data_IF_779283604222
#
_entry.id   IF_779283604222
#
_cell.length_a   1.000
_cell.length_b   1.000
_cell.length_c   1.000
_cell.angle_alpha   90.00
_cell.angle_beta   90.00
_cell.angle_gamma   90.00
#
_symmetry.space_group_name_H-M   'P 1'
#
loop_
_entity.id
_entity.type
_entity.pdbx_description
1 polymer ?
#
# COMPACT_ATOMS: atom_id res chain seq x y z
N UNK A 1 6.15 -24.29 21.17
CA UNK A 1 7.41 -24.36 21.59
C UNK A 1 8.45 -24.86 20.78
N UNK A 2 8.24 -26.20 19.96
CA UNK A 2 8.80 -26.41 19.08
C UNK A 2 9.47 -26.09 18.34
N UNK A 3 8.84 -25.06 17.28
CA UNK A 3 8.99 -23.97 16.31
C UNK A 3 9.90 -22.81 16.84
N UNK A 4 9.72 -22.40 17.86
CA UNK A 4 10.13 -21.50 19.29
C UNK A 4 11.60 -21.82 19.47
N UNK A 5 11.86 -22.78 19.75
CA UNK A 5 13.24 -23.51 19.60
C UNK A 5 14.27 -23.21 18.53
N UNK A 6 13.64 -23.10 17.60
CA UNK A 6 14.31 -22.37 16.82
C UNK A 6 15.34 -20.94 16.90
N UNK A 7 14.72 -20.06 17.35
CA UNK A 7 14.76 -18.92 17.77
C UNK A 7 15.83 -18.70 19.26
N UNK A 8 15.64 -19.66 19.69
CA UNK A 8 16.29 -19.59 20.90
C UNK A 8 17.50 -20.32 21.72
N UNK A 9 18.14 -19.40 22.06
CA UNK A 9 19.83 -20.09 22.57
C UNK A 9 19.40 -21.03 23.25
N UNK A 10 18.95 -21.47 24.65
CA UNK A 10 18.42 -21.98 25.03
C UNK A 10 17.39 -23.49 25.18
N UNK A 11 17.37 -24.65 25.13
CA UNK A 11 16.05 -25.38 25.08
C UNK A 11 15.24 -25.37 26.02
N UNK A 12 13.74 -24.60 25.15
CA UNK A 12 12.89 -24.09 26.52
C UNK A 12 12.38 -25.56 26.76
N UNK A 13 11.52 -24.83 27.82
CA UNK A 13 10.98 -25.72 28.70
C UNK A 13 9.54 -25.59 27.97
N UNK A 14 8.78 -26.60 27.66
CA UNK A 14 7.57 -26.95 27.63
C UNK A 14 6.52 -26.83 29.17
N UNK A 15 6.09 -25.30 29.48
CA UNK A 15 5.19 -24.59 30.65
C UNK A 15 4.06 -25.16 29.74
N UNK A 16 3.12 -25.50 30.88
CA UNK A 16 1.42 -25.68 31.19
C UNK A 16 0.70 -24.53 32.11
N UNK A 17 -0.58 -23.95 31.60
CA UNK A 17 -0.69 -22.51 32.29
C UNK A 17 0.47 -21.73 33.38
N UNK A 18 1.53 -21.67 32.65
CA UNK A 18 2.73 -21.08 33.41
C UNK A 18 3.58 -21.84 34.54
N UNK A 19 3.30 -23.11 34.21
CA UNK A 19 3.97 -24.38 35.30
C UNK A 19 4.96 -24.98 34.35
N UNK A 20 6.22 -25.30 35.04
CA UNK A 20 7.11 -25.82 34.01
C UNK A 20 6.75 -27.23 34.42
N UNK A 21 6.43 -28.11 33.10
CA UNK A 21 6.42 -29.59 33.25
C UNK A 21 7.48 -30.56 33.20
N UNK A 22 8.80 -29.86 33.58
CA UNK A 22 10.45 -30.97 33.43
C UNK A 22 10.43 -31.26 32.19
N UNK A 23 9.90 -30.98 31.29
CA UNK A 23 9.88 -31.23 29.66
C UNK A 23 10.46 -30.58 28.89
N UNK A 24 11.58 -30.81 28.43
CA UNK A 24 12.32 -30.17 27.07
C UNK A 24 11.43 -30.41 26.10
N UNK A 25 11.62 -28.78 25.09
CA UNK A 25 10.26 -29.04 23.85
C UNK A 25 11.91 -29.19 22.79
N UNK A 26 11.10 -30.26 22.07
CA UNK A 26 12.43 -30.62 21.13
C UNK A 26 12.63 -29.71 19.82
N UNK A 27 13.41 -29.10 18.52
CA UNK A 27 13.28 -28.49 17.91
C UNK A 27 12.85 -28.94 16.25
N UNK A 28 11.51 -28.54 15.68
CA UNK A 28 11.22 -28.64 14.92
C UNK A 28 10.49 -27.50 13.88
N UNK A 29 10.42 -27.78 12.50
CA UNK A 29 9.38 -26.81 11.28
C UNK A 29 8.10 -27.36 12.03
N UNK A 30 7.22 -26.10 11.06
CA UNK A 30 6.08 -26.43 11.19
C UNK A 30 5.35 -27.36 10.34
N UNK A 31 6.39 -27.61 9.25
CA UNK A 31 5.76 -28.69 8.22
C UNK A 31 6.76 -29.43 7.45
N UNK A 32 6.86 -30.47 8.34
CA UNK A 32 8.00 -32.02 8.53
C UNK A 32 8.56 -32.36 7.30
N UNK A 33 7.60 -31.46 6.10
CA UNK A 33 7.68 -32.25 4.60
C UNK A 33 8.79 -31.25 4.50
N UNK A 34 9.25 -30.36 4.82
CA UNK A 34 10.19 -29.30 4.38
C UNK A 34 11.93 -29.76 4.72
N UNK A 35 11.44 -30.52 5.81
CA UNK A 35 13.17 -31.04 5.72
C UNK A 35 12.93 -31.23 7.66
N UNK A 36 14.12 -31.46 8.25
CA UNK A 36 14.42 -31.32 9.95
C UNK A 36 15.46 -30.11 10.24
N UNK A 37 15.72 -29.52 10.89
CA UNK A 37 16.32 -28.67 11.84
C UNK A 37 17.44 -29.40 12.56
N UNK A 38 18.65 -29.36 12.64
CA UNK A 38 19.69 -29.82 13.70
C UNK A 38 19.74 -29.22 14.42
N UNK A 39 18.94 -30.31 15.99
CA UNK A 39 18.59 -29.73 17.00
C UNK A 39 19.98 -29.61 17.80
N UNK A 40 21.05 -29.73 17.15
CA UNK A 40 22.84 -29.32 17.84
C UNK A 40 23.33 -28.40 17.74
N UNK A 41 22.99 -28.05 16.67
CA UNK A 41 22.96 -26.84 15.87
C UNK A 41 23.17 -25.56 16.82
N UNK A 42 23.81 -24.33 16.83
CA UNK A 42 24.38 -22.66 17.56
C UNK A 42 22.63 -22.08 16.51
N UNK A 43 22.01 -20.96 17.25
CA UNK A 43 20.81 -20.30 16.95
C UNK A 43 20.64 -20.11 15.27
N UNK A 44 21.98 -19.13 15.09
CA UNK A 44 22.72 -18.90 13.24
C UNK A 44 22.29 -19.92 12.77
N UNK A 45 22.71 -21.25 12.99
CA UNK A 45 22.64 -22.11 11.94
C UNK A 45 21.25 -22.48 11.76
N UNK A 46 20.87 -22.74 12.91
CA UNK A 46 19.29 -23.41 13.07
C UNK A 46 18.53 -22.23 12.12
N UNK A 47 18.62 -21.02 12.27
CA UNK A 47 18.25 -19.99 11.72
C UNK A 47 18.29 -20.05 10.13
N UNK A 48 19.44 -20.29 9.51
CA UNK A 48 19.94 -20.47 8.04
C UNK A 48 19.52 -21.75 7.76
N UNK A 49 19.51 -22.95 8.48
CA UNK A 49 18.31 -23.71 7.84
C UNK A 49 16.69 -23.82 7.47
N UNK A 50 16.20 -22.90 8.95
CA UNK A 50 14.94 -22.84 8.46
C UNK A 50 14.44 -21.86 7.40
N UNK A 51 15.74 -21.00 7.18
CA UNK A 51 15.47 -19.97 5.83
C UNK A 51 15.74 -21.29 4.28
N UNK A 52 16.65 -21.45 4.67
CA UNK A 52 17.05 -22.72 3.48
C UNK A 52 15.24 -23.91 2.89
N UNK A 53 14.89 -23.90 4.15
CA UNK A 53 13.71 -24.72 3.87
C UNK A 53 12.64 -23.75 3.61
N UNK A 54 12.44 -22.55 4.29
CA UNK A 54 11.51 -21.94 3.51
C UNK A 54 11.00 -21.42 2.43
N UNK A 55 12.30 -20.91 1.74
CA UNK A 55 12.46 -20.92 0.16
C UNK A 55 12.93 -21.87 -0.89
N UNK A 56 12.53 -23.06 -0.25
CA UNK A 56 12.63 -23.85 -1.25
C UNK A 56 11.10 -24.13 -2.34
N UNK A 57 11.24 -24.43 -3.51
CA UNK A 57 10.59 -24.74 -4.20
C UNK A 57 9.50 -25.72 -3.82
N UNK A 58 9.85 -26.24 -3.22
CA UNK A 58 8.61 -27.39 -2.34
C UNK A 58 7.88 -26.72 -1.36
N UNK A 59 7.83 -25.61 -1.19
CA UNK A 59 7.02 -24.95 -0.70
C UNK A 59 6.49 -24.26 -1.09
N UNK A 60 5.63 -24.18 -1.25
CA UNK A 60 4.08 -23.66 -2.22
C UNK A 60 3.45 -22.10 -1.04
N UNK A 61 3.45 -22.28 -0.17
CA UNK A 61 3.10 -21.00 0.31
C UNK A 61 3.48 -19.88 0.70
N UNK A 62 4.75 -20.02 0.99
CA UNK A 62 5.50 -18.64 0.48
C UNK A 62 5.47 -17.92 -1.05
N UNK A 63 5.27 -18.45 -1.95
CA UNK A 63 5.18 -17.62 -3.16
C UNK A 63 3.97 -17.61 -3.64
N UNK A 64 2.80 -18.27 -2.90
CA UNK A 64 1.32 -17.82 -3.16
C UNK A 64 0.75 -16.96 -2.38
N UNK A 65 1.55 -16.71 -0.72
CA UNK A 65 1.62 -15.75 0.15
C UNK A 65 1.71 -14.68 -1.01
N UNK A 66 3.46 -14.23 -1.43
CA UNK A 66 3.54 -12.96 -1.96
C UNK A 66 2.80 -13.03 -3.13
N UNK A 67 2.14 -13.50 -3.97
CA UNK A 67 1.51 -13.51 -5.62
C UNK A 67 0.34 -12.90 -4.87
N UNK A 68 -0.20 -13.47 -4.01
CA UNK A 68 -1.66 -13.10 -3.08
C UNK A 68 -1.50 -11.62 -2.63
N UNK A 69 -0.69 -11.30 -2.03
CA UNK A 69 -0.19 -10.05 -1.39
C UNK A 69 -0.30 -8.60 -2.86
N UNK A 70 0.65 -9.29 -3.37
CA UNK A 70 0.77 -8.18 -4.53
C UNK A 70 -0.18 -8.08 -5.15
N UNK A 71 -0.88 -8.91 -5.32
CA UNK A 71 -2.17 -9.41 -6.23
C UNK A 71 -3.57 -8.32 -5.11
N UNK A 72 -3.72 -8.45 -3.98
CA UNK A 72 -4.75 -7.63 -3.25
C UNK A 72 -4.11 -6.26 -3.25
N UNK A 73 -2.79 -5.88 -3.02
CA UNK A 73 -2.24 -4.25 -3.49
C UNK A 73 -3.25 -3.97 -4.63
N UNK A 74 -2.88 -4.75 -5.93
CA UNK A 74 -3.73 -4.20 -7.19
C UNK A 74 -4.84 -3.91 -7.42
N UNK A 75 -5.38 -5.11 -6.84
CA UNK A 75 -6.75 -5.68 -7.11
C UNK A 75 -7.84 -5.00 -6.17
N UNK A 76 -7.06 -4.89 -4.72
CA UNK A 76 -8.22 -4.18 -3.73
C UNK A 76 -8.63 -5.38 -2.97
N UNK A 77 -8.19 -6.75 -3.38
CA UNK A 77 -8.56 -7.94 -2.68
C UNK A 77 -8.28 -9.50 -2.87
N UNK A 78 -7.23 -9.71 -2.31
CA UNK A 78 -6.43 -10.71 -2.13
C UNK A 78 -7.42 -12.07 -3.43
N UNK A 79 -6.80 -12.84 -3.98
CA UNK A 79 -6.88 -14.24 -4.45
C UNK A 79 -7.81 -15.27 -3.21
N UNK A 80 -6.69 -15.16 -2.02
CA UNK A 80 -7.30 -16.12 -0.81
C UNK A 80 -7.57 -14.12 0.08
N UNK A 81 -8.86 -14.44 0.80
CA UNK A 81 -9.12 -13.16 2.19
C UNK A 81 -9.70 -13.55 3.49
N UNK A 82 -9.22 -13.49 4.30
CA UNK A 82 -7.86 -12.57 4.48
C UNK A 82 -7.07 -13.24 4.11
N UNK A 83 -5.67 -11.88 3.80
CA UNK A 83 -4.63 -11.97 2.90
C UNK A 83 -3.52 -12.81 4.08
N UNK A 84 -3.39 -12.84 4.92
CA UNK A 84 -2.63 -13.08 6.15
C UNK A 84 -3.46 -14.68 6.48
N UNK A 85 -4.52 -15.30 5.86
CA UNK A 85 -5.41 -16.41 6.66
C UNK A 85 -4.84 -17.69 5.22
N UNK A 86 -3.79 -17.55 4.94
CA UNK A 86 -3.80 -18.63 3.68
C UNK A 86 -4.43 -20.33 3.84
N UNK A 87 -5.17 -20.14 4.89
CA UNK A 87 -5.65 -21.70 4.89
C UNK A 87 -6.56 -21.31 4.35
N UNK A 88 -8.02 -20.45 4.24
CA UNK A 88 -8.98 -19.97 3.31
C UNK A 88 -8.94 -20.25 2.28
N UNK A 89 -10.35 -20.57 1.76
CA UNK A 89 -10.55 -21.22 -0.12
C UNK A 89 -10.23 -19.97 -0.46
N UNK A 90 -9.18 -20.13 -1.94
CA UNK A 90 -9.26 -18.91 -2.97
C UNK A 90 -10.88 -18.63 -3.85
N UNK A 91 -10.76 -17.86 -4.02
CA UNK A 91 -11.96 -17.98 -5.25
C UNK A 91 -11.57 -18.42 -6.66
N UNK A 92 -9.91 -18.29 -6.95
CA UNK A 92 -9.48 -19.23 -7.65
C UNK A 92 -8.40 -20.04 -7.55
N UNK A 93 -8.54 -21.03 -7.48
CA UNK A 93 -6.88 -22.12 -7.17
C UNK A 93 -6.42 -21.81 -8.35
N UNK A 94 -6.46 -22.80 -9.42
CA UNK A 94 -5.94 -22.19 -10.65
C UNK A 94 -4.69 -21.16 -10.89
N UNK A 95 -5.59 -19.74 -10.80
CA UNK A 95 -5.06 -18.75 -10.84
C UNK A 95 -3.93 -18.31 -9.97
N UNK A 96 -3.99 -18.70 -8.80
CA UNK A 96 -3.42 -18.90 -8.09
C UNK A 96 -1.90 -19.39 -8.05
N UNK A 97 -2.08 -20.96 -8.17
CA UNK A 97 -1.20 -21.36 -8.58
C UNK A 97 -0.03 -21.30 -9.69
N UNK A 98 -0.65 -20.98 -10.50
CA UNK A 98 -0.16 -21.05 -12.08
C UNK A 98 0.68 -19.32 -11.76
N UNK A 99 0.20 -18.57 -11.13
CA UNK A 99 0.77 -16.99 -10.80
C UNK A 99 1.84 -17.58 -9.99
N UNK A 100 1.67 -17.87 -8.95
CA UNK A 100 3.14 -18.66 -8.13
C UNK A 100 3.92 -19.54 -8.91
N UNK A 101 3.76 -20.63 -9.68
CA UNK A 101 4.78 -21.45 -10.29
C UNK A 101 5.07 -20.16 -11.07
N UNK A 102 4.75 -19.32 -12.45
CA UNK A 102 5.29 -18.20 -13.16
C UNK A 102 5.92 -17.70 -11.75
N UNK A 103 5.97 -17.11 -10.45
CA UNK A 103 6.96 -16.37 -10.31
C UNK A 103 8.26 -16.93 -9.82
N UNK A 104 8.00 -18.21 -9.40
CA UNK A 104 9.21 -19.15 -9.23
C UNK A 104 10.08 -19.44 -10.44
N UNK A 105 9.32 -19.66 -11.84
CA UNK A 105 10.38 -19.67 -12.95
C UNK A 105 10.91 -18.62 -13.58
N UNK A 106 10.10 -17.69 -13.01
CA UNK A 106 10.76 -16.21 -13.20
C UNK A 106 11.87 -15.60 -12.34
N UNK A 107 12.30 -16.53 -11.23
CA UNK A 107 13.52 -16.01 -10.91
C UNK A 107 13.01 -14.83 -9.85
N UNK A 108 12.29 -15.42 -8.94
CA UNK A 108 11.12 -14.36 -7.85
C UNK A 108 10.86 -12.51 -8.34
N UNK A 109 11.03 -12.61 -9.68
CA UNK A 109 11.02 -11.15 -10.13
C UNK A 109 9.54 -10.66 -9.67
N UNK A 110 9.45 -9.93 -9.01
CA UNK A 110 8.55 -8.75 -8.32
C UNK A 110 7.73 -8.14 -9.63
N UNK A 111 8.96 -7.43 -10.54
CA UNK A 111 8.46 -6.52 -11.57
C UNK A 111 7.30 -7.41 -12.14
N UNK A 112 8.25 -8.64 -13.30
CA UNK A 112 7.71 -9.67 -14.04
C UNK A 112 5.90 -10.14 -13.34
N UNK A 113 5.88 -10.21 -12.27
CA UNK A 113 5.01 -10.51 -11.78
C UNK A 113 4.45 -9.57 -11.95
N UNK A 114 4.32 -7.83 -11.06
CA UNK A 114 3.22 -6.94 -11.76
C UNK A 114 2.89 -6.51 -12.94
N UNK A 115 4.26 -6.33 -13.83
CA UNK A 115 4.02 -6.39 -15.36
C UNK A 115 2.98 -7.31 -15.69
N UNK A 116 3.07 -8.65 -15.22
CA UNK A 116 1.77 -9.45 -15.63
C UNK A 116 0.31 -9.51 -15.34
N UNK A 117 0.26 -9.06 -14.14
CA UNK A 117 -0.94 -8.38 -13.31
C UNK A 117 -1.44 -7.48 -14.13
N UNK A 118 -0.82 -6.12 -14.30
CA UNK A 118 -0.98 -4.98 -14.72
C UNK A 118 -1.20 -4.99 -16.33
N UNK A 119 -0.65 -5.88 -17.15
CA UNK A 119 -1.08 -6.25 -18.16
C UNK A 119 -1.98 -7.00 -18.80
N UNK A 120 -3.05 -7.73 -17.95
CA UNK A 120 -3.80 -8.98 -18.09
C UNK A 120 -5.09 -8.20 -18.14
N UNK A 121 -5.92 -8.92 -18.80
CA UNK A 121 -7.32 -8.32 -19.47
C UNK A 121 -8.30 -7.95 -18.04
N UNK A 122 -7.49 -9.15 -16.88
CA UNK A 122 -8.51 -9.21 -15.52
C UNK A 122 -7.89 -7.59 -14.68
N UNK A 123 -7.06 -7.16 -15.10
CA UNK A 123 -6.48 -5.96 -14.47
C UNK A 123 -7.89 -5.03 -15.35
N UNK A 124 -7.98 -4.94 -16.40
CA UNK A 124 -8.38 -4.02 -17.51
C UNK A 124 -9.68 -3.98 -17.67
N UNK A 125 -10.36 -4.74 -16.86
CA UNK A 125 -12.06 -4.96 -16.79
C UNK A 125 -12.28 -3.53 -15.74
N UNK A 126 -13.16 -3.24 -15.86
CA UNK A 126 -14.14 -1.99 -14.99
C UNK A 126 -14.39 -2.10 -13.66
N UNK A 127 -13.74 -1.74 -12.76
CA UNK A 127 -13.68 -1.51 -11.23
C UNK A 127 -15.14 -1.38 -10.32
N UNK A 128 -15.21 -2.36 -9.83
CA UNK A 128 -16.72 -2.64 -8.94
C UNK A 128 -16.61 -1.35 -7.73
N UNK A 129 -17.62 -0.95 -7.19
CA UNK A 129 -17.95 -0.91 -6.07
C UNK A 129 -18.04 -1.80 -4.72
N UNK A 130 -17.95 -1.74 -3.45
CA UNK A 130 -19.06 -2.56 -2.79
C UNK A 130 -19.14 -1.93 -1.73
N UNK A 131 -21.19 -2.68 -1.16
CA UNK A 131 -21.79 -1.70 -0.47
C UNK A 131 -21.32 -1.99 0.66
N UNK A 132 -20.97 -3.17 1.53
CA UNK A 132 -20.51 -3.62 2.63
C UNK A 132 -19.02 -4.07 2.65
N UNK A 133 -17.96 -4.36 3.47
CA UNK A 133 -16.83 -4.97 3.48
C UNK A 133 -17.16 -6.28 3.99
N UNK A 134 -17.89 -7.00 4.06
CA UNK A 134 -18.27 -8.13 4.49
C UNK A 134 -18.14 -9.09 3.30
N UNK A 135 -19.30 -8.05 1.96
CA UNK A 135 -18.96 -8.61 1.25
C UNK A 135 -17.44 -9.32 -0.08
N UNK A 136 -16.41 -8.23 0.76
CA UNK A 136 -14.91 -8.90 0.76
C UNK A 136 -14.46 -10.40 1.06
N UNK A 137 -15.25 -10.55 2.22
CA UNK A 137 -14.81 -11.99 3.30
C UNK A 137 -15.59 -13.20 2.60
N UNK A 138 -16.42 -12.99 1.74
CA UNK A 138 -17.59 -13.65 1.66
C UNK A 138 -16.85 -15.00 0.85
N UNK A 139 -17.46 -16.12 1.60
CA UNK A 139 -17.12 -17.67 0.63
C UNK A 139 -17.50 -17.78 -0.41
N UNK A 140 -18.34 -17.37 -0.61
CA UNK A 140 -19.27 -17.01 -2.23
C UNK A 140 -18.49 -16.06 -3.22
N UNK A 141 -17.86 -15.12 -2.42
CA UNK A 141 -17.03 -14.02 -3.60
C UNK A 141 -16.83 -14.49 -4.81
N UNK A 142 -17.61 -13.40 -5.51
CA UNK A 142 -17.50 -14.06 -7.04
C UNK A 142 -16.36 -12.88 -7.33
N UNK A 143 -15.13 -13.04 -8.87
CA UNK A 143 -14.94 -12.12 -8.76
C UNK A 143 -15.55 -10.95 -9.89
N UNK A 144 -15.40 -10.29 -9.81
CA UNK A 144 -15.83 -9.22 -10.69
C UNK A 144 -15.14 -7.82 -11.71
N UNK A 145 -14.22 -7.80 -10.85
CA UNK A 145 -13.06 -7.00 -11.64
C UNK A 145 -12.79 -6.37 -10.03
N UNK A 146 -11.29 -4.75 -10.20
CA UNK A 146 -10.76 -4.14 -9.35
C UNK A 146 -11.74 -3.66 -8.40
N UNK A 147 -11.75 -3.61 -6.86
CA UNK A 147 -12.58 -3.06 -6.27
C UNK A 147 -11.85 -1.58 -5.92
N UNK A 148 -13.09 -0.73 -6.40
CA UNK A 148 -13.09 0.69 -5.49
C UNK A 148 -12.68 0.92 -4.69
N UNK A 149 -11.50 1.66 -3.88
CA UNK A 149 -10.92 1.77 -2.69
C UNK A 149 -10.33 3.28 -2.35
N UNK A 150 -10.01 3.86 -1.82
CA UNK A 150 -9.77 5.22 -1.55
C UNK A 150 -7.84 4.83 -1.27
N UNK A 151 -6.89 6.14 -1.56
CA UNK A 151 -5.58 5.83 -1.46
C UNK A 151 -5.75 6.10 -0.04
N UNK A 152 -4.56 5.32 0.32
CA UNK A 152 -4.31 5.43 1.82
C UNK A 152 -3.36 6.50 2.45
N UNK A 153 -3.54 6.85 3.47
CA UNK A 153 -2.52 8.31 3.62
C UNK A 153 -1.30 8.73 3.32
N UNK A 154 -0.98 7.29 3.02
CA UNK A 154 0.57 7.78 2.64
C UNK A 154 0.86 7.80 0.86
N UNK A 155 -0.16 7.44 0.52
CA UNK A 155 -0.34 7.06 -1.39
C UNK A 155 -1.03 8.71 -1.54
N UNK A 156 -2.30 8.98 -0.71
CA UNK A 156 -2.88 10.26 -1.22
C UNK A 156 -1.67 11.87 -0.56
N UNK A 157 -1.01 11.76 0.29
CA UNK A 157 0.23 12.54 0.49
C UNK A 157 1.16 12.28 -0.67
N UNK A 158 1.92 11.23 -1.28
CA UNK A 158 3.05 11.02 -2.11
C UNK A 158 1.61 11.98 -3.56
N UNK A 159 0.89 11.27 -3.92
CA UNK A 159 -0.05 11.60 -5.14
C UNK A 159 -0.06 13.36 -5.27
N UNK A 160 -0.24 13.85 -4.05
CA UNK A 160 -0.89 15.35 -3.24
C UNK A 160 1.08 15.30 -4.12
N UNK A 161 1.89 15.26 -3.00
CA UNK A 161 3.15 15.43 -3.97
C UNK A 161 3.78 15.74 -5.50
N UNK A 162 3.70 14.58 -5.81
CA UNK A 162 3.85 14.26 -6.96
C UNK A 162 3.21 15.60 -8.05
N UNK A 163 2.30 15.14 -7.92
CA UNK A 163 1.35 16.05 -9.08
C UNK A 163 0.83 17.55 -8.87
N UNK A 164 1.39 18.04 -8.06
CA UNK A 164 0.93 19.42 -7.70
C UNK A 164 2.62 20.24 -6.79
N UNK A 165 2.72 19.88 -5.39
CA UNK A 165 3.82 20.13 -4.73
C UNK A 165 4.24 19.85 -3.58
N UNK A 166 5.34 19.36 -3.57
CA UNK A 166 5.63 18.67 -2.10
C UNK A 166 4.99 18.43 -0.66
N UNK A 167 4.36 18.07 0.00
CA UNK A 167 3.44 18.09 0.95
C UNK A 167 4.57 18.79 2.28
N UNK A 168 5.52 17.44 2.26
CA UNK A 168 6.69 17.46 3.13
C UNK A 168 7.97 18.06 2.39
N UNK A 169 8.75 18.93 3.36
CA UNK A 169 10.19 19.16 2.57
C UNK A 169 10.92 18.10 3.41
N UNK A 170 12.33 17.88 2.54
CA UNK A 170 13.15 16.86 2.43
C UNK A 170 13.97 17.03 3.69
N UNK A 171 14.03 18.08 4.62
CA UNK A 171 14.20 17.95 6.17
C UNK A 171 13.77 16.83 7.06
N UNK A 172 12.25 16.31 7.46
CA UNK A 172 11.29 16.09 7.19
C UNK A 172 11.84 14.51 7.54
N UNK A 173 12.78 13.88 6.22
CA UNK A 173 12.60 12.43 6.06
C UNK A 173 13.73 11.96 6.69
N UNK A 174 13.34 10.92 7.54
CA UNK A 174 14.02 10.38 8.69
C UNK A 174 14.76 9.06 7.95
N UNK A 175 16.43 9.14 7.22
CA UNK A 175 17.21 8.40 6.89
C UNK A 175 17.69 7.30 7.22
N UNK A 176 17.79 7.17 8.81
CA UNK A 176 18.51 6.12 9.18
C UNK A 176 18.43 5.11 9.22
N UNK A 177 17.70 4.58 8.54
CA UNK A 177 17.14 3.10 7.79
C UNK A 177 17.87 2.92 6.65
N UNK A 178 18.01 3.50 5.42
CA UNK A 178 17.87 3.85 4.42
C UNK A 178 19.65 3.33 3.68
N UNK A 179 19.81 2.42 2.42
CA UNK A 179 21.02 2.83 2.01
C UNK A 179 21.45 4.09 1.21
N UNK A 180 22.27 4.59 1.44
CA UNK A 180 22.93 6.14 1.00
C UNK A 180 22.73 6.33 -0.52
N UNK A 181 22.21 5.35 -1.49
CA UNK A 181 21.95 4.75 -2.99
C UNK A 181 20.47 5.36 -3.45
N UNK A 182 19.63 5.10 -1.87
CA UNK A 182 18.35 5.40 -2.19
C UNK A 182 17.79 7.26 -2.13
N UNK A 183 18.75 7.96 -1.87
CA UNK A 183 18.64 9.72 -1.64
C UNK A 183 18.96 10.13 -2.75
N UNK A 184 19.46 9.77 -3.93
CA UNK A 184 19.51 10.46 -5.08
C UNK A 184 18.54 9.67 -6.31
N UNK A 185 17.48 9.02 -5.61
CA UNK A 185 16.06 8.83 -6.45
C UNK A 185 15.08 9.16 -5.86
N UNK A 186 14.95 10.38 -4.90
CA UNK A 186 13.56 10.40 -4.55
C UNK A 186 13.44 11.58 -4.86
N UNK A 187 11.98 12.12 -5.48
CA UNK A 187 11.97 13.14 -5.89
C UNK A 187 11.34 14.27 -5.14
N UNK A 188 11.10 13.92 -3.96
CA UNK A 188 10.48 14.56 -2.73
C UNK A 188 10.74 13.52 -1.49
N UNK A 189 10.09 14.14 -0.43
CA UNK A 189 9.68 13.77 0.80
C UNK A 189 8.52 12.81 1.03
N UNK A 190 9.02 11.28 0.65
CA UNK A 190 7.93 10.25 0.29
C UNK A 190 7.00 10.22 1.87
N UNK A 191 6.00 9.68 2.10
CA UNK A 191 4.95 9.96 3.05
C UNK A 191 5.96 8.92 4.27
N UNK A 192 5.83 7.97 3.58
CA UNK A 192 6.58 6.43 4.37
C UNK A 192 7.58 7.00 5.22
N UNK A 193 8.49 7.88 4.57
CA UNK A 193 10.10 8.56 5.31
C UNK A 193 9.40 9.48 6.30
N UNK A 194 8.60 9.52 5.92
CA UNK A 194 8.15 11.09 7.39
C UNK A 194 7.51 10.98 8.66
N UNK A 195 8.09 10.77 9.68
CA UNK A 195 7.69 10.48 11.32
C UNK A 195 6.02 10.73 10.84
N UNK A 196 5.06 9.57 11.10
CA UNK A 196 3.41 9.93 11.73
C UNK A 196 3.34 11.00 12.30
N UNK A 197 2.51 11.68 11.47
CA UNK A 197 2.25 13.08 11.93
C UNK A 197 0.45 13.21 12.29
N UNK A 198 0.03 14.52 13.08
CA UNK A 198 -1.51 14.57 12.63
C UNK A 198 -2.25 14.14 11.97
N UNK A 199 -1.37 15.23 10.81
CA UNK A 199 -2.13 15.05 9.53
C UNK A 199 -2.28 13.31 8.69
N UNK A 200 -0.72 12.74 8.78
CA UNK A 200 -1.34 11.19 8.58
C UNK A 200 -2.11 10.41 8.75
N UNK A 201 -2.21 10.83 10.84
CA UNK A 201 -3.05 10.05 11.25
C UNK A 201 -4.43 10.11 11.09
N UNK A 202 -5.40 11.45 10.53
CA UNK A 202 -6.37 11.50 10.45
C UNK A 202 -6.62 11.30 9.03
N UNK A 203 -5.59 10.95 8.19
CA UNK A 203 -6.21 10.47 7.23
C UNK A 203 -6.02 8.93 7.09
N UNK A 204 -5.65 8.36 8.19
CA UNK A 204 -5.61 7.22 8.64
C UNK A 204 -4.25 6.05 8.66
N UNK A 205 -3.28 6.84 8.69
CA UNK A 205 -2.13 5.90 8.74
C UNK A 205 -1.72 5.49 9.94
N UNK A 206 -1.83 3.85 10.28
CA UNK A 206 -1.63 3.37 11.47
C UNK A 206 -0.77 3.36 12.34
N UNK A 207 -1.27 3.58 13.76
CA UNK A 207 -0.19 3.78 14.29
C UNK A 207 0.94 2.61 14.31
N UNK A 208 2.07 2.86 14.48
CA UNK A 208 3.54 1.47 14.66
C UNK A 208 3.41 0.33 15.91
N UNK A 209 2.93 0.91 17.12
CA UNK A 209 2.67 0.43 18.07
C UNK A 209 1.30 -0.52 18.09
N UNK A 210 0.53 -0.45 17.29
CA UNK A 210 -0.51 -1.44 17.25
C UNK A 210 -0.97 -2.19 15.75
N UNK A 211 -0.44 -3.71 16.06
CA UNK A 211 -0.61 -4.59 15.14
C UNK A 211 -1.78 -4.87 14.27
N UNK A 212 -1.80 -3.86 12.78
CA UNK A 212 -3.04 -3.87 11.87
C UNK A 212 -2.95 -4.35 10.72
N UNK A 213 -3.76 -5.52 10.30
CA UNK A 213 -3.63 -6.27 9.56
C UNK A 213 -4.39 -5.84 8.57
N UNK A 214 -5.46 -4.74 7.99
CA UNK A 214 -6.25 -4.22 7.60
C UNK A 214 -5.85 -2.89 7.80
N UNK A 215 -6.75 -2.01 6.03
CA UNK A 215 -6.44 -0.78 6.45
C UNK A 215 -8.07 -0.07 6.70
N UNK A 216 -8.07 0.66 7.08
CA UNK A 216 -9.90 1.35 7.21
C UNK A 216 -10.00 2.22 6.01
N UNK A 217 -10.89 1.72 5.19
CA UNK A 217 -11.05 2.58 3.52
C UNK A 217 -11.79 3.62 4.19
N UNK A 218 -13.19 3.53 5.08
CA UNK A 218 -13.68 4.68 5.20
C UNK A 218 -13.97 6.01 5.55
N UNK A 219 -14.29 6.15 5.31
CA UNK A 219 -14.26 8.02 5.18
C UNK A 219 -14.93 8.28 6.58
N UNK A 220 -13.87 9.43 7.40
CA UNK A 220 -14.01 9.53 8.41
C UNK A 220 -14.37 11.25 8.86
N UNK A 221 -14.54 11.85 9.64
CA UNK A 221 -14.69 13.50 10.17
C UNK A 221 -13.83 14.10 10.00
N UNK A 222 -13.06 13.56 10.23
CA UNK A 222 -11.67 13.68 10.76
C UNK A 222 -10.78 14.26 9.74
N UNK A 223 -10.71 13.38 8.98
CA UNK A 223 -10.26 13.51 7.40
C UNK A 223 -10.82 14.43 6.70
N UNK A 224 -11.98 14.41 6.40
CA UNK A 224 -13.10 15.60 6.06
C UNK A 224 -12.26 17.06 6.53
N UNK A 225 -12.62 17.20 8.17
CA UNK A 225 -12.00 18.24 8.21
C UNK A 225 -10.29 18.56 8.36
N UNK A 226 -9.67 17.63 8.36
CA UNK A 226 -8.05 18.06 8.04
C UNK A 226 -7.46 18.08 6.66
N UNK A 227 -8.49 18.27 5.64
CA UNK A 227 -8.71 18.17 4.53
C UNK A 227 -9.06 19.15 3.87
N UNK A 228 -9.87 20.46 5.09
CA UNK A 228 -10.59 21.50 4.87
C UNK A 228 -9.95 22.58 5.48
N UNK A 229 -9.28 22.47 6.68
CA UNK A 229 -9.01 23.70 7.55
C UNK A 229 -7.54 23.08 8.59
N UNK A 230 -6.65 21.69 8.00
CA UNK A 230 -6.01 21.30 8.42
C UNK A 230 -4.49 22.32 7.92
N UNK A 231 -3.45 22.89 8.37
CA UNK A 231 -2.61 23.49 8.11
C UNK A 231 -1.41 22.73 7.34
N UNK A 232 -1.40 21.48 7.77
CA UNK A 232 0.01 20.82 6.67
C UNK A 232 -0.90 20.73 5.22
N UNK A 233 -1.79 20.41 4.96
CA UNK A 233 -2.55 20.39 3.77
C UNK A 233 -2.69 22.00 2.91
N UNK A 234 -2.83 23.24 3.47
CA UNK A 234 -3.56 24.13 3.57
C UNK A 234 -1.96 24.80 2.82
N UNK A 235 -1.10 24.62 3.75
CA UNK A 235 -0.08 25.19 3.22
C UNK A 235 0.56 24.65 2.29
N UNK A 236 0.74 23.50 2.03
CA UNK A 236 1.11 22.81 0.59
C UNK A 236 0.62 23.22 -0.58
N UNK A 237 -1.30 23.54 -0.49
CA UNK A 237 -1.66 23.78 -1.30
C UNK A 237 -1.43 25.34 -1.74
N UNK A 238 -1.05 26.22 -0.80
CA UNK A 238 -1.02 27.68 -1.26
C UNK A 238 0.57 27.56 -1.65
N UNK A 239 1.24 27.00 -1.35
CA UNK A 239 2.99 26.66 -2.44
C UNK A 239 3.03 26.42 -3.30
N UNK A 240 1.62 25.21 -3.76
CA UNK A 240 1.47 24.75 -4.96
C UNK A 240 0.89 25.88 -5.80
N UNK A 241 0.18 26.73 -5.28
CA UNK A 241 -1.06 27.56 -6.08
C UNK A 241 0.10 29.04 -6.36
N UNK A 242 1.48 29.37 -5.64
CA UNK A 242 2.45 29.94 -5.79
C UNK A 242 3.20 29.92 -7.07
N UNK A 243 3.38 28.48 -7.06
CA UNK A 243 4.49 27.82 -8.24
C UNK A 243 3.59 27.35 -9.29
N UNK A 244 3.00 27.30 -9.38
CA UNK A 244 1.90 26.78 -10.65
C UNK A 244 1.04 27.95 -11.52
N UNK A 245 0.75 29.09 -10.64
CA UNK A 245 0.53 30.54 -11.30
C UNK A 245 1.60 31.25 -11.79
N UNK A 246 3.02 30.35 -11.61
CA UNK A 246 4.23 31.56 -12.09
C UNK A 246 4.77 30.72 -13.05
N UNK A 247 4.19 29.27 -12.81
CA UNK A 247 4.57 28.12 -14.34
C UNK A 247 3.50 28.75 -15.36
N UNK A 248 2.42 28.80 -15.31
CA UNK A 248 1.35 28.58 -16.08
C UNK A 248 0.61 29.96 -16.59
N UNK A 249 1.20 31.58 -16.80
CA UNK A 249 0.13 32.60 -16.88
C UNK A 249 -0.63 32.23 -17.85
N UNK A 250 -1.39 31.46 -18.34
CA UNK A 250 -2.27 31.09 -19.13
C UNK A 250 -3.33 30.24 -18.13
N UNK A 251 -4.03 31.08 -18.03
CA UNK A 251 -5.53 30.20 -17.43
C UNK A 251 -5.73 28.74 -18.09
N UNK A 252 -6.63 29.08 -19.53
CA UNK A 252 -6.19 27.29 -19.91
C UNK A 252 -5.67 26.52 -19.58
N UNK A 253 -4.16 26.79 -19.49
CA UNK A 253 -3.09 26.08 -20.18
C UNK A 253 -2.69 25.30 -18.62
N UNK A 254 -2.96 26.66 -17.65
CA UNK A 254 -2.65 26.37 -15.67
C UNK A 254 -4.04 25.11 -15.89
N UNK A 255 -5.29 25.04 -16.51
CA UNK A 255 -6.40 24.22 -15.90
C UNK A 255 -6.03 23.08 -16.69
N UNK A 256 -5.63 22.78 -18.08
CA UNK A 256 -5.11 21.19 -18.81
C UNK A 256 -4.12 21.19 -17.83
N UNK A 257 -3.40 21.41 -17.08
CA UNK A 257 -1.87 21.29 -16.88
C UNK A 257 -2.52 20.17 -15.45
N UNK A 258 -3.08 21.61 -14.55
CA UNK A 258 -3.43 20.84 -13.32
C UNK A 258 -4.77 19.15 -13.71
N UNK A 259 -5.69 19.64 -14.55
CA UNK A 259 -6.27 18.12 -14.80
C UNK A 259 -5.53 16.64 -15.30
N UNK A 260 -4.53 17.18 -15.63
CA UNK A 260 -3.36 16.34 -16.90
C UNK A 260 -2.66 15.55 -15.38
N UNK A 261 -2.14 16.78 -14.65
CA UNK A 261 -1.22 16.21 -13.32
C UNK A 261 -1.72 15.49 -12.12
N UNK A 262 -3.41 15.61 -11.83
CA UNK A 262 -4.21 15.44 -11.00
C UNK A 262 -4.61 14.22 -11.85
N UNK A 263 -5.60 13.86 -12.84
CA UNK A 263 -6.22 12.66 -12.99
C UNK A 263 -6.08 12.56 -14.34
N UNK A 264 -4.81 12.93 -14.72
CA UNK A 264 -3.78 11.82 -15.66
C UNK A 264 -5.01 12.43 -17.31
N UNK A 265 -5.49 12.88 -17.34
CA UNK A 265 -6.28 13.18 -18.46
C UNK A 265 -6.63 14.82 -18.91
N UNK A 266 -7.23 15.34 -20.04
CA UNK A 266 -7.85 16.90 -20.21
C UNK A 266 -9.35 16.96 -19.45
N UNK A 267 -9.52 17.93 -19.33
CA UNK A 267 -10.90 18.54 -19.08
C UNK A 267 -11.81 17.85 -20.19
N UNK A 268 -12.80 17.92 -19.88
CA UNK A 268 -14.15 17.56 -20.80
C UNK A 268 -14.30 19.40 -20.61
N UNK A 269 -15.60 19.41 -22.08
CA UNK A 269 -15.58 20.97 -22.19
C UNK A 269 -16.35 21.57 -21.09
N UNK A 270 -17.72 20.69 -20.39
CA UNK A 270 -18.44 21.36 -19.01
C UNK A 270 -17.60 21.72 -18.07
N UNK A 271 -16.25 20.59 -17.64
CA UNK A 271 -15.63 20.83 -16.69
C UNK A 271 -14.36 22.15 -16.82
N UNK A 272 -14.19 22.35 -17.91
CA UNK A 272 -13.34 23.33 -18.59
C UNK A 272 -13.89 24.62 -18.60
N UNK A 273 -15.32 24.41 -18.65
CA UNK A 273 -15.81 25.74 -18.12
C UNK A 273 -16.50 26.74 -17.24
N UNK A 274 -16.50 25.72 -16.14
CA UNK A 274 -16.51 25.04 -14.88
C UNK A 274 -15.61 25.66 -14.34
N UNK A 275 -14.07 25.46 -14.66
CA UNK A 275 -12.82 25.69 -14.14
C UNK A 275 -12.72 27.17 -15.05
N UNK A 276 -12.91 27.31 -16.21
CA UNK A 276 -12.83 29.05 -16.41
C UNK A 276 -13.70 30.20 -15.68
N UNK A 277 -15.15 29.90 -15.11
CA UNK A 277 -15.82 30.48 -14.52
C UNK A 277 -15.22 30.98 -12.89
N UNK A 278 -14.55 29.64 -12.34
CA UNK A 278 -14.08 29.77 -11.38
C UNK A 278 -12.53 30.50 -11.19
N UNK A 279 -12.05 30.33 -12.13
CA UNK A 279 -10.64 30.76 -11.90
C UNK A 279 -10.62 32.54 -12.82
N UNK A 280 -11.58 32.69 -13.38
CA UNK A 280 -11.43 33.99 -13.87
C UNK A 280 -10.20 34.08 -15.36
N UNK A 281 -10.23 35.28 -15.95
CA UNK A 281 -9.29 35.51 -16.90
C UNK A 281 -7.54 35.94 -16.17
N UNK A 282 -7.55 36.47 -15.30
CA UNK A 282 -6.86 36.50 -14.23
C UNK A 282 -6.88 35.66 -12.94
N UNK A 283 -6.24 34.98 -12.60
CA UNK A 283 -6.48 34.52 -11.13
C UNK A 283 -6.16 34.39 -9.94
N UNK A 284 -6.41 35.02 -8.92
CA UNK A 284 -5.96 35.57 -8.11
C UNK A 284 -5.18 34.23 -7.67
N UNK A 285 -4.28 34.11 -6.15
CA UNK A 285 -3.30 33.46 -5.74
C UNK A 285 -4.22 32.34 -5.04
N UNK A 286 -5.10 32.89 -4.44
CA UNK A 286 -6.67 32.41 -3.34
C UNK A 286 -7.75 31.12 -4.37
N UNK A 287 -7.90 31.80 -6.00
CA UNK A 287 -8.52 31.24 -6.79
C UNK A 287 -8.36 29.82 -7.35
N UNK A 288 -6.42 30.11 -7.70
CA UNK A 288 -5.90 28.90 -7.68
C UNK A 288 -5.67 28.07 -6.92
N UNK A 289 -5.85 28.64 -5.28
CA UNK A 289 -5.32 27.72 -4.25
C UNK A 289 -7.03 26.85 -4.08
N UNK A 290 -8.00 27.76 -4.01
CA UNK A 290 -9.38 26.69 -4.06
C UNK A 290 -9.35 25.73 -5.61
N UNK A 291 -9.03 26.20 -6.18
CA UNK A 291 -9.42 24.88 -8.03
C UNK A 291 -8.21 23.89 -7.55
N UNK A 292 -6.88 24.42 -6.94
CA UNK A 292 -5.84 23.05 -6.71
C UNK A 292 -6.60 22.01 -5.12
N UNK A 293 -7.38 22.65 -4.15
CA UNK A 293 -8.08 21.80 -3.74
C UNK A 293 -9.33 21.69 -3.49
N UNK A 294 -9.88 21.83 -4.73
CA UNK A 294 -11.18 20.90 -5.19
C UNK A 294 -10.71 19.62 -5.95
N UNK A 295 -9.57 20.04 -6.96
CA UNK A 295 -8.94 18.96 -7.51
C UNK A 295 -8.45 17.88 -6.70
N UNK A 296 -7.61 18.19 -5.94
CA UNK A 296 -7.09 17.06 -4.88
C UNK A 296 -8.17 16.20 -3.91
N UNK A 297 -9.52 17.22 -3.55
CA UNK A 297 -10.62 16.79 -3.69
C UNK A 297 -11.49 16.07 -4.05
N UNK A 298 -11.22 16.02 -5.23
CA UNK A 298 -12.17 15.39 -6.21
C UNK A 298 -11.83 13.59 -6.17
N UNK A 299 -13.48 12.89 -6.20
CA UNK A 299 -13.32 11.68 -5.82
C UNK A 299 -12.50 10.97 -6.69
N UNK A 300 -11.91 11.20 -8.30
CA UNK A 300 -11.60 10.78 -8.77
C UNK A 300 -9.90 10.59 -8.74
N UNK A 301 -9.56 12.03 -7.93
CA UNK A 301 -7.92 12.10 -7.82
C UNK A 301 -7.92 11.22 -5.96
N UNK A 302 -8.71 10.56 -5.52
CA UNK A 302 -8.62 10.18 -4.04
C UNK A 302 -8.61 8.49 -4.29
N UNK A 303 -9.54 8.35 -5.30
CA UNK A 303 -9.71 6.23 -5.36
C UNK A 303 -8.94 5.76 -6.58
N UNK A 304 -7.96 4.08 -6.64
CA UNK A 304 -7.97 3.70 -7.06
C UNK A 304 -9.46 2.89 -7.67
N UNK A 305 -9.55 2.93 -8.89
CA UNK A 305 -10.42 2.33 -9.45
C UNK A 305 -9.93 2.05 -10.94
#
# INVERSE_FOLDING_TARGET
YAFANIFADTTLEINRCDKPTGRKAGIRILYQELGEIDSGAVTEERLKQLADFLIQPKDGRLYRTVVNRIWAQLMGRGIVEPVDVMDNEPWSQDLLDWLASDFVDSGYDLKILIFKILTSDTYQLPSVGIKEEAFITAPDYVFAGMLRRRLTAEQFVDAVSQSLQPVYPDSLMVYALLPKSIKTNIPFARAALVKNDRFQTALGRPNRETVSTSRNSQANLLQALELTNGTQFNEAIKRAAEVWRKRYPDVNKLIQEVYRNTLGRFPVSEEEAIALKTLGQSPSEGAVEDFIWAMALHPEFQLIY
#
